data_IF_054637587060
#
_entry.id   IF_054637587060
#
_cell.length_a   1.000
_cell.length_b   1.000
_cell.length_c   1.000
_cell.angle_alpha   90.00
_cell.angle_beta   90.00
_cell.angle_gamma   90.00
#
_symmetry.space_group_name_H-M   'P 1'
#
loop_
_entity.id
_entity.type
_entity.pdbx_description
1 polymer ?
#
# COMPACT_ATOMS: atom_id res chain seq x y z
N UNK A 1 9.97 -3.08 -12.23
CA UNK A 1 8.97 -3.46 -11.82
C UNK A 1 6.99 -2.53 -12.28
N UNK A 2 6.28 -3.61 -12.51
CA UNK A 2 5.02 -3.04 -13.29
C UNK A 2 4.15 -3.66 -12.69
N UNK A 3 2.62 -3.30 -12.16
CA UNK A 3 1.79 -3.86 -12.49
C UNK A 3 0.70 -3.32 -13.19
N UNK A 4 0.37 -4.96 -13.30
CA UNK A 4 -0.98 -4.63 -14.76
C UNK A 4 -2.28 -4.77 -13.98
N UNK A 5 -2.69 -5.36 -12.56
CA UNK A 5 -3.45 -5.76 -11.50
C UNK A 5 -3.56 -7.00 -11.44
N UNK A 6 -4.81 -7.46 -10.44
CA UNK A 6 -5.10 -8.82 -9.94
C UNK A 6 -6.21 -9.20 -10.19
N UNK A 7 -6.63 -10.85 -10.13
CA UNK A 7 -8.28 -11.27 -10.07
C UNK A 7 -8.83 -10.76 -9.42
N UNK A 8 -8.21 -10.11 -7.45
CA UNK A 8 -8.69 -9.76 -6.21
C UNK A 8 -9.16 -8.66 -6.66
N UNK A 9 -8.44 -7.70 -7.54
CA UNK A 9 -8.78 -6.42 -7.86
C UNK A 9 -8.79 -5.58 -8.67
N UNK A 10 -10.45 -4.56 -8.83
CA UNK A 10 -10.64 -4.01 -10.45
C UNK A 10 -10.20 -2.65 -10.11
N UNK A 11 -9.27 -3.00 -11.32
CA UNK A 11 -7.89 -1.81 -11.63
C UNK A 11 -8.07 -0.89 -12.37
N UNK A 12 -8.81 0.09 -12.47
CA UNK A 12 -9.02 0.87 -13.49
C UNK A 12 -7.90 1.42 -13.95
N UNK A 13 -7.61 1.89 -15.58
CA UNK A 13 -6.60 2.48 -16.59
C UNK A 13 -5.90 3.15 -15.76
N UNK A 14 -6.56 4.42 -15.04
CA UNK A 14 -5.26 5.60 -14.81
C UNK A 14 -5.24 5.05 -13.44
N UNK A 15 -5.84 4.48 -12.77
CA UNK A 15 -5.33 4.10 -11.22
C UNK A 15 -4.06 2.90 -11.56
N UNK A 16 -3.74 2.23 -12.62
CA UNK A 16 -2.82 1.54 -12.62
C UNK A 16 -1.67 2.38 -13.49
N UNK A 17 -1.73 3.28 -14.08
CA UNK A 17 -1.03 4.60 -14.67
C UNK A 17 -0.16 4.99 -13.54
N UNK A 18 -1.01 6.05 -12.71
CA UNK A 18 -0.40 6.22 -11.16
C UNK A 18 0.46 5.80 -10.22
N UNK A 19 -0.02 4.13 -10.31
CA UNK A 19 0.69 3.25 -9.75
C UNK A 19 2.16 2.51 -10.15
N UNK A 20 2.27 2.83 -11.66
CA UNK A 20 3.24 2.03 -12.05
C UNK A 20 4.11 3.47 -12.12
N UNK A 21 3.71 4.88 -11.90
CA UNK A 21 4.25 5.61 -11.83
C UNK A 21 5.31 6.20 -10.84
N UNK A 22 4.55 5.95 -9.79
CA UNK A 22 4.99 6.37 -8.45
C UNK A 22 6.09 5.01 -7.95
N UNK A 23 5.70 3.42 -8.81
CA UNK A 23 6.91 2.64 -8.58
C UNK A 23 8.02 3.07 -9.13
N UNK A 24 7.64 3.46 -10.92
CA UNK A 24 9.17 3.88 -11.61
C UNK A 24 10.11 4.96 -11.06
N UNK A 25 9.24 6.09 -10.20
CA UNK A 25 9.97 7.29 -9.66
C UNK A 25 10.49 7.08 -8.38
N UNK A 26 10.08 5.56 -8.20
CA UNK A 26 10.32 5.51 -6.24
C UNK A 26 10.08 6.40 -5.25
N UNK A 27 8.43 6.90 -5.39
CA UNK A 27 7.97 8.34 -4.73
C UNK A 27 6.87 7.53 -3.78
N UNK A 28 6.54 7.90 -2.72
CA UNK A 28 5.38 7.40 -1.73
C UNK A 28 4.04 8.17 -2.44
N UNK A 29 2.71 7.35 -2.69
CA UNK A 29 1.60 6.61 -3.31
C UNK A 29 0.58 7.39 -1.88
N UNK A 30 0.20 8.51 -2.18
CA UNK A 30 -1.04 9.06 -1.17
C UNK A 30 -2.06 8.96 -2.10
N UNK A 31 -3.13 7.34 -1.22
CA UNK A 31 -4.24 7.63 -2.10
C UNK A 31 -5.36 7.91 -1.01
N UNK A 32 -6.50 8.53 -1.64
CA UNK A 32 -7.88 9.09 -0.84
C UNK A 32 -9.11 8.57 -1.35
N UNK A 33 -10.10 8.47 -0.35
CA UNK A 33 -11.60 8.53 -0.88
C UNK A 33 -11.93 7.95 0.02
N UNK A 34 -13.56 7.38 0.01
CA UNK A 34 -13.87 7.03 0.75
C UNK A 34 -13.90 6.07 1.27
N UNK A 35 -14.57 5.25 2.78
CA UNK A 35 -14.03 4.23 3.25
C UNK A 35 -15.13 3.01 2.74
N UNK A 36 -13.96 1.73 2.84
CA UNK A 36 -14.81 0.70 1.86
C UNK A 36 -14.10 0.59 0.24
N UNK A 37 -13.09 2.06 -0.23
CA UNK A 37 -13.00 1.78 -1.69
C UNK A 37 -12.03 1.10 -2.46
N UNK A 38 -11.29 0.18 -1.82
CA UNK A 38 -10.30 -1.28 -1.65
C UNK A 38 -9.01 -0.12 -1.77
N UNK A 39 -8.61 0.54 -1.12
CA UNK A 39 -7.40 1.62 -0.80
C UNK A 39 -6.07 0.40 -0.05
N UNK A 40 -6.32 0.07 1.04
CA UNK A 40 -5.60 -0.88 1.45
C UNK A 40 -5.57 -2.55 1.10
N UNK A 41 -6.61 -2.71 0.00
CA UNK A 41 -6.62 -4.21 -0.61
C UNK A 41 -5.33 -4.04 -1.63
N UNK A 42 -5.13 -2.22 -2.46
CA UNK A 42 -4.55 -2.25 -3.46
C UNK A 42 -2.85 -2.05 -3.14
N UNK A 43 -2.77 -2.05 -1.95
CA UNK A 43 -1.58 -2.34 -1.96
C UNK A 43 -1.25 -3.69 -1.14
N UNK A 44 -2.33 -4.84 -1.09
CA UNK A 44 -1.89 -5.58 -0.62
C UNK A 44 -1.71 -6.60 -2.21
N UNK A 45 -2.77 -6.22 -3.33
CA UNK A 45 -2.28 -6.77 -4.25
C UNK A 45 -1.12 -6.53 -5.15
N UNK A 46 -1.07 -5.08 -5.14
CA UNK A 46 0.53 -4.53 -5.69
C UNK A 46 1.67 -5.45 -4.80
N UNK A 47 1.55 -5.68 -3.77
CA UNK A 47 2.76 -6.03 -3.03
C UNK A 47 2.71 -8.02 -3.29
N UNK A 48 1.28 -8.65 -3.16
CA UNK A 48 1.19 -9.41 -3.87
C UNK A 48 1.82 -10.08 -5.52
N UNK A 49 1.32 -9.64 -6.02
CA UNK A 49 1.47 -9.49 -7.49
C UNK A 49 3.29 -9.45 -8.06
N UNK A 50 3.58 -8.49 -7.32
CA UNK A 50 5.24 -7.85 -7.89
C UNK A 50 5.97 -9.06 -6.90
N UNK A 51 5.67 -10.05 -5.89
CA UNK A 51 6.10 -11.05 -5.06
C UNK A 51 6.97 -9.69 -4.04
N UNK A 52 6.69 -8.71 -3.46
CA UNK A 52 7.33 -7.86 -1.88
C UNK A 52 6.87 -8.03 -0.86
N UNK A 53 8.19 -7.86 0.15
CA UNK A 53 7.53 -8.30 1.57
C UNK A 53 6.58 -6.88 2.03
N UNK A 54 5.51 -7.09 2.55
CA UNK A 54 4.95 -6.10 2.59
C UNK A 54 4.61 -5.94 4.63
N UNK A 55 5.10 -4.10 4.68
CA UNK A 55 5.32 -4.13 5.82
C UNK A 55 3.49 -3.47 6.16
N UNK A 56 2.96 -3.29 7.08
CA UNK A 56 1.31 -2.59 7.49
C UNK A 56 1.90 -2.00 8.54
N UNK A 57 2.09 -0.37 8.78
CA UNK A 57 1.77 0.25 9.88
C UNK A 57 0.53 1.22 9.82
N UNK A 58 0.10 1.04 10.96
CA UNK A 58 -1.19 1.63 11.51
C UNK A 58 -1.03 2.86 12.10
N UNK A 59 -0.78 4.04 11.59
CA UNK A 59 -0.82 5.77 12.02
C UNK A 59 -1.90 6.15 12.45
N UNK A 60 -1.41 6.99 13.37
CA UNK A 60 -2.40 8.04 13.95
C UNK A 60 -2.04 9.53 13.98
N UNK A 61 -2.65 10.64 14.22
CA UNK A 61 -1.96 11.73 14.04
C UNK A 61 -0.83 12.36 15.16
N UNK A 62 -0.79 11.46 16.35
CA UNK A 62 0.46 11.69 17.26
C UNK A 62 1.33 10.88 16.79
N UNK A 63 1.21 9.70 16.20
CA UNK A 63 2.62 8.70 15.08
C UNK A 63 3.40 9.36 15.46
N UNK A 64 4.67 9.02 15.37
CA UNK A 64 6.04 9.21 15.30
C UNK A 64 7.01 8.40 14.21
N UNK A 65 7.77 8.92 13.68
CA UNK A 65 8.67 7.71 12.57
C UNK A 65 9.42 6.65 13.52
N UNK A 66 9.92 6.93 14.73
CA UNK A 66 10.50 5.97 15.52
C UNK A 66 9.30 4.87 15.78
N UNK A 67 8.31 5.11 16.04
CA UNK A 67 6.86 3.62 16.22
C UNK A 67 7.38 2.79 15.48
N UNK A 68 7.34 3.34 13.77
CA UNK A 68 8.21 1.79 12.49
C UNK A 68 8.57 1.18 12.89
N UNK A 69 9.95 1.43 13.82
CA UNK A 69 10.75 0.99 14.27
C UNK A 69 10.68 -0.52 15.25
N UNK A 70 10.12 -0.29 15.83
CA UNK A 70 9.58 -1.01 16.76
C UNK A 70 8.40 -2.18 16.75
N UNK A 71 8.13 -2.98 17.01
CA UNK A 71 7.59 -3.92 17.13
C UNK A 71 6.73 -4.25 18.54
N UNK A 72 5.52 -3.60 19.02
CA UNK A 72 5.09 -4.05 20.33
C UNK A 72 4.47 -5.57 20.04
N UNK A 73 5.10 -6.02 20.67
CA UNK A 73 4.55 -7.80 20.87
C UNK A 73 3.76 -7.63 22.29
N UNK A 74 2.33 -7.69 22.34
CA UNK A 74 2.08 -7.47 24.04
C UNK A 74 1.27 -8.89 24.45
N UNK A 75 1.93 -10.02 23.60
CA UNK A 75 1.51 -10.64 24.06
C UNK A 75 2.36 -11.44 25.44
N UNK A 76 1.94 -11.86 26.35
CA UNK A 76 2.39 -12.18 27.92
C UNK A 76 1.56 -13.96 27.42
#
# INVERSE_FOLDING_TARGET
>A
MRFEGSERYYLNPELREIVNISIAMEKPLLLMGEAGTGKTQLAFEIARTLELTMEEARCKSTFKGEELCYVYDTVL
#
